data_IF_829244141105
#
_entry.id   IF_829244141105
#
_cell.length_a   1.000
_cell.length_b   1.000
_cell.length_c   1.000
_cell.angle_alpha   90.00
_cell.angle_beta   90.00
_cell.angle_gamma   90.00
#
_symmetry.space_group_name_H-M   'P 1'
#
loop_
_entity.id
_entity.type
_entity.pdbx_description
1 polymer ?
#
# COMPACT_ATOMS: atom_id res chain seq x y z
N UNK A 1 -0.46 15.68 8.73
CA UNK A 1 -1.26 16.64 8.31
C UNK A 1 -1.01 18.04 8.48
N UNK A 2 -1.80 18.51 9.60
CA UNK A 2 -2.34 19.28 11.01
C UNK A 2 -0.56 19.88 11.04
N UNK A 3 -0.01 19.25 11.24
CA UNK A 3 2.20 20.24 11.73
C UNK A 3 2.65 20.67 10.66
N UNK A 4 2.28 19.59 9.48
CA UNK A 4 3.51 19.94 8.25
C UNK A 4 2.53 20.42 7.44
N UNK A 5 1.60 20.18 6.82
CA UNK A 5 0.58 20.90 5.85
C UNK A 5 -0.34 21.74 6.28
N UNK A 6 -0.46 22.34 7.63
CA UNK A 6 -0.95 23.36 7.81
C UNK A 6 -2.95 23.45 7.86
N UNK A 7 -3.53 22.26 7.79
CA UNK A 7 -4.36 22.05 7.65
C UNK A 7 -5.42 22.49 8.88
N UNK A 8 -6.01 22.84 9.39
CA UNK A 8 -6.94 23.35 10.31
C UNK A 8 -7.87 21.79 11.01
N UNK A 9 -8.10 21.60 12.02
CA UNK A 9 -8.77 20.40 12.59
C UNK A 9 -10.17 19.96 11.90
N UNK A 10 -10.79 20.92 11.42
CA UNK A 10 -12.03 21.03 10.87
C UNK A 10 -11.96 19.66 9.29
N UNK A 11 -10.78 20.35 8.71
CA UNK A 11 -10.51 19.83 7.83
C UNK A 11 -10.14 18.65 7.73
N UNK A 12 -10.31 17.85 9.11
CA UNK A 12 -9.39 16.40 9.03
C UNK A 12 -10.07 15.60 8.75
N UNK A 13 -11.67 15.74 8.90
CA UNK A 13 -12.79 14.93 8.98
C UNK A 13 -12.72 14.92 7.36
N UNK A 14 -12.32 15.73 6.12
CA UNK A 14 -12.77 15.50 5.42
C UNK A 14 -11.85 14.98 4.29
N UNK A 15 -10.39 14.44 5.12
CA UNK A 15 -8.89 14.27 4.76
C UNK A 15 -9.13 12.61 4.83
N UNK A 16 -9.81 12.47 6.36
CA UNK A 16 -9.59 11.16 6.45
C UNK A 16 -10.93 10.64 5.42
N UNK A 17 -12.02 11.30 5.23
CA UNK A 17 -13.31 11.04 3.84
C UNK A 17 -12.37 10.69 2.78
N UNK A 18 -11.76 11.22 2.14
CA UNK A 18 -11.00 11.53 0.75
C UNK A 18 -10.37 10.12 0.58
N UNK A 19 -9.65 9.89 2.17
CA UNK A 19 -8.37 8.50 2.26
C UNK A 19 -9.13 7.29 2.11
N UNK A 20 -10.40 7.51 3.17
CA UNK A 20 -11.63 6.38 3.14
C UNK A 20 -12.02 5.80 1.34
N UNK A 21 -12.27 7.07 0.97
CA UNK A 21 -12.74 7.19 -0.53
C UNK A 21 -11.73 6.54 -1.54
N UNK A 22 -10.06 6.88 -1.51
CA UNK A 22 -9.11 6.27 -1.94
C UNK A 22 -9.11 4.59 -1.81
N UNK A 23 -9.20 4.19 -0.59
CA UNK A 23 -9.42 3.06 -0.17
C UNK A 23 -10.29 2.16 -0.73
N UNK A 24 -11.70 2.75 -0.93
CA UNK A 24 -12.66 2.34 -1.80
C UNK A 24 -12.51 1.67 -3.02
N UNK A 25 -12.14 2.97 -3.71
CA UNK A 25 -11.72 2.80 -4.89
C UNK A 25 -10.83 1.84 -5.39
N UNK A 26 -9.56 2.28 -4.90
CA UNK A 26 -8.55 1.42 -5.02
C UNK A 26 -8.61 -0.07 -4.55
N UNK A 27 -9.51 -0.73 -3.91
CA UNK A 27 -10.04 -2.27 -3.94
C UNK A 27 -10.63 -2.30 -4.89
N UNK A 28 -11.66 -2.25 -5.25
CA UNK A 28 -12.57 -2.09 -6.63
C UNK A 28 -11.68 -2.15 -7.64
N UNK A 29 -10.54 -0.73 -8.18
CA UNK A 29 -9.70 -1.22 -9.11
C UNK A 29 -8.54 -2.33 -9.25
N UNK A 30 -8.22 -2.58 -7.90
CA UNK A 30 -7.49 -4.11 -7.47
C UNK A 30 -8.08 -5.51 -8.34
N UNK A 31 -9.21 -5.30 -7.98
CA UNK A 31 -10.35 -6.63 -8.02
C UNK A 31 -10.39 -6.58 -9.39
N UNK A 32 -10.53 -5.57 -10.27
CA UNK A 32 -10.79 -5.60 -11.92
C UNK A 32 -9.91 -5.26 -12.54
N UNK A 33 -8.55 -4.80 -12.26
CA UNK A 33 -7.30 -4.68 -12.76
C UNK A 33 -6.96 -6.58 -12.75
N UNK A 34 -6.97 -6.68 -11.32
CA UNK A 34 -7.19 -8.50 -11.71
C UNK A 34 -7.07 -9.26 -12.58
N UNK A 35 -8.43 -9.24 -12.60
CA UNK A 35 -9.76 -9.97 -13.46
C UNK A 35 -8.93 -9.38 -15.49
N UNK A 36 -8.73 -7.81 -15.90
CA UNK A 36 -8.17 -8.14 -17.20
C UNK A 36 -6.44 -7.85 -17.13
N UNK A 37 -6.03 -8.13 -16.00
CA UNK A 37 -4.50 -8.54 -16.00
C UNK A 37 -4.18 -9.20 -15.30
N UNK A 38 -2.57 -10.36 -15.54
CA UNK A 38 -2.21 -10.95 -14.39
C UNK A 38 -2.32 -10.34 -13.11
N UNK A 39 -2.63 -11.05 -11.96
CA UNK A 39 -2.55 -10.71 -10.51
C UNK A 39 -1.00 -10.15 -10.51
N UNK A 40 0.08 -10.90 -10.80
CA UNK A 40 1.44 -10.64 -10.28
C UNK A 40 1.42 -8.96 -11.28
N UNK A 41 0.86 -8.91 -12.20
CA UNK A 41 1.46 -7.27 -13.29
C UNK A 41 0.71 -6.16 -12.33
N UNK A 42 -0.09 -6.79 -11.40
CA UNK A 42 -1.01 -5.52 -10.62
C UNK A 42 -0.27 -5.26 -9.62
N UNK A 43 0.15 -6.67 -8.94
CA UNK A 43 1.05 -6.66 -7.82
C UNK A 43 2.17 -5.32 -8.17
N UNK A 44 2.94 -5.72 -8.86
CA UNK A 44 4.23 -5.23 -9.25
C UNK A 44 4.02 -3.23 -9.31
N UNK A 45 2.89 -3.15 -10.34
CA UNK A 45 2.51 -1.82 -10.78
C UNK A 45 2.32 -0.91 -9.58
N UNK A 46 1.37 -1.75 -8.61
CA UNK A 46 0.28 -0.50 -7.73
C UNK A 46 1.69 -0.66 -6.90
N UNK A 47 2.56 -1.56 -6.70
CA UNK A 47 4.06 -1.18 -5.17
C UNK A 47 4.59 -0.37 -5.70
N UNK A 48 5.01 -0.68 -7.26
CA UNK A 48 5.64 0.64 -7.22
C UNK A 48 5.21 2.02 -7.28
N UNK A 49 4.11 2.29 -7.66
CA UNK A 49 3.19 3.46 -7.39
C UNK A 49 3.35 3.92 -5.94
N UNK A 50 2.58 2.80 -5.14
CA UNK A 50 2.56 3.15 -3.81
C UNK A 50 4.04 3.53 -3.37
N UNK A 51 5.45 2.70 -3.77
CA UNK A 51 6.52 3.55 -3.17
C UNK A 51 6.78 4.84 -3.82
N UNK A 52 6.35 5.30 -5.15
CA UNK A 52 6.37 6.51 -5.65
C UNK A 52 5.44 7.62 -5.25
N UNK A 53 4.26 7.49 -4.64
CA UNK A 53 3.58 8.15 -4.02
C UNK A 53 4.15 8.66 -2.44
N UNK A 54 4.40 7.54 -1.72
CA UNK A 54 5.10 7.58 -0.54
C UNK A 54 6.64 8.60 -0.42
N UNK A 55 6.98 8.29 -1.05
CA UNK A 55 8.16 9.55 -1.92
C UNK A 55 7.82 10.43 -2.06
N UNK A 56 6.94 10.65 -3.36
CA UNK A 56 6.10 11.94 -3.27
C UNK A 56 5.78 12.84 -1.95
N UNK A 57 5.21 12.31 -1.11
CA UNK A 57 4.94 12.33 0.10
C UNK A 57 5.88 13.42 0.60
N UNK A 58 7.27 12.20 0.93
CA UNK A 58 8.57 13.19 1.45
C UNK A 58 8.29 14.19 0.90
N UNK A 59 8.73 14.26 0.00
CA UNK A 59 9.34 15.72 -0.79
C UNK A 59 8.38 16.49 -0.92
N UNK A 60 6.63 15.80 -1.04
CA UNK A 60 5.64 17.28 -1.49
C UNK A 60 4.71 17.54 0.07
N UNK A 61 5.16 17.21 1.22
CA UNK A 61 4.62 16.96 2.51
C UNK A 61 3.80 18.69 3.02
N UNK A 62 4.91 19.66 2.07
CA UNK A 62 4.90 21.03 2.53
C UNK A 62 3.41 21.80 2.10
N UNK A 63 3.53 21.17 0.24
CA UNK A 63 2.30 21.70 -0.07
C UNK A 63 0.66 21.20 0.04
N UNK A 64 0.06 22.21 0.65
CA UNK A 64 -1.16 21.30 1.35
C UNK A 64 -2.41 20.74 0.26
N UNK A 65 -2.46 20.52 -0.77
CA UNK A 65 -3.20 20.18 -1.65
C UNK A 65 -2.40 19.04 -2.36
N UNK A 66 -1.28 19.17 -2.59
CA UNK A 66 -0.53 18.03 -3.13
C UNK A 66 -0.40 16.93 -2.18
N UNK A 67 0.11 17.27 -0.67
CA UNK A 67 -0.32 16.06 0.37
C UNK A 67 -1.45 15.46 0.79
N UNK A 68 -2.42 16.04 0.36
CA UNK A 68 -3.86 15.11 0.27
C UNK A 68 -4.30 14.73 -1.00
N UNK A 69 -3.57 14.68 -1.84
CA UNK A 69 -3.54 14.12 -3.10
C UNK A 69 -2.92 12.59 -3.28
N UNK A 70 -1.87 12.88 -2.85
CA UNK A 70 -0.43 12.05 -2.78
C UNK A 70 -1.17 10.97 -1.56
N UNK A 71 -1.32 11.01 -0.51
CA UNK A 71 -2.04 10.33 0.59
C UNK A 71 -2.85 9.73 0.18
N UNK A 72 -4.00 10.40 -0.89
CA UNK A 72 -5.75 9.40 -1.16
C UNK A 72 -4.89 8.76 -2.42
N UNK A 73 -4.17 9.09 -2.95
CA UNK A 73 -3.29 8.31 -4.27
C UNK A 73 -2.62 7.00 -3.92
N UNK A 74 -2.02 7.23 -2.17
CA UNK A 74 -1.04 6.27 -1.61
C UNK A 74 -1.63 5.20 -0.96
N UNK A 75 -3.33 5.63 -0.49
CA UNK A 75 -4.04 4.65 0.31
C UNK A 75 -4.93 3.50 -1.36
N UNK A 76 -4.91 4.12 -1.96
CA UNK A 76 -5.53 3.86 -2.94
C UNK A 76 -4.65 2.79 -3.76
N UNK A 77 -3.25 2.70 -3.87
CA UNK A 77 -2.43 2.20 -4.22
C UNK A 77 -2.39 0.46 -3.34
N UNK A 78 -2.31 1.16 -1.89
CA UNK A 78 -1.86 0.03 -0.94
C UNK A 78 -3.78 -0.83 -0.44
N UNK A 79 -4.61 -0.21 -0.75
CA UNK A 79 -5.85 -1.55 -0.96
C UNK A 79 -6.21 -1.89 -2.67
N UNK A 80 -5.33 -0.98 -3.64
CA UNK A 80 -5.35 -1.77 -4.90
C UNK A 80 -4.59 -3.17 -5.04
N UNK A 81 -3.42 -3.18 -4.20
CA UNK A 81 -2.67 -3.99 -4.16
C UNK A 81 -3.21 -5.55 -3.24
N UNK A 82 -4.14 -5.45 -2.88
CA UNK A 82 -5.35 -6.13 -1.74
C UNK A 82 -5.45 -7.47 -2.16
N UNK A 83 -6.29 -6.83 -3.40
CA UNK A 83 -7.21 -8.11 -4.09
C UNK A 83 -6.36 -8.82 -4.64
N UNK A 84 -5.01 -8.41 -5.69
CA UNK A 84 -4.56 -9.30 -6.34
C UNK A 84 -3.29 -10.62 -5.23
N UNK A 85 -3.34 -9.56 -4.25
CA UNK A 85 -2.29 -10.78 -3.22
C UNK A 85 -3.09 -11.79 -3.06
N UNK A 86 -4.81 -11.79 -1.99
CA UNK A 86 -5.01 -12.78 -2.02
C UNK A 86 -5.50 -13.82 -2.79
N UNK A 87 -5.44 -13.01 -4.32
CA UNK A 87 -6.16 -14.33 -5.66
C UNK A 87 -4.96 -14.96 -5.93
N UNK A 88 -3.47 -14.46 -5.39
CA UNK A 88 -2.31 -15.22 -5.69
C UNK A 88 -2.11 -16.20 -5.14
N UNK A 89 -2.49 -16.17 -3.40
CA UNK A 89 -2.02 -16.57 -2.00
C UNK A 89 -3.00 -17.75 -2.71
N UNK A 90 -4.76 -17.85 -2.47
CA UNK A 90 -5.50 -18.39 -2.61
C UNK A 90 -5.06 -19.67 -3.67
N UNK A 91 -4.68 -18.91 -4.80
CA UNK A 91 -4.53 -19.88 -6.36
C UNK A 91 -3.24 -21.13 -5.46
N UNK A 92 -2.27 -20.26 -4.99
CA UNK A 92 -1.33 -21.45 -4.41
C UNK A 92 -1.08 -21.99 -3.25
N UNK A 93 -2.66 -21.87 -2.73
CA UNK A 93 -2.88 -22.53 -1.69
C UNK A 93 -3.61 -23.84 -1.82
N UNK A 94 -3.38 -24.47 -2.94
CA UNK A 94 -4.63 -25.58 -3.11
C UNK A 94 -4.84 -26.80 -1.97
N UNK A 95 -6.12 -26.78 -1.77
CA UNK A 95 -5.63 -27.74 -0.16
C UNK A 95 -6.09 -27.53 1.08
N UNK A 96 -5.50 -26.06 0.90
CA UNK A 96 -5.01 -25.15 2.15
C UNK A 96 -5.70 -23.40 1.87
N UNK A 97 -7.09 -23.84 1.23
CA UNK A 97 -7.21 -22.54 0.97
C UNK A 97 -7.51 -21.15 2.40
N UNK A 98 -8.35 -21.94 3.12
CA UNK A 98 -8.66 -21.58 4.81
C UNK A 98 -7.41 -20.97 5.66
N UNK A 99 -6.52 -21.85 5.27
CA UNK A 99 -5.08 -21.29 6.05
C UNK A 99 -4.78 -20.63 5.37
N UNK A 100 -4.48 -20.83 3.89
CA UNK A 100 -3.90 -19.24 3.07
C UNK A 100 -4.29 -18.19 3.17
N UNK A 101 -6.15 -18.04 3.34
CA UNK A 101 -6.53 -16.43 3.70
C UNK A 101 -6.23 -16.19 4.88
N UNK A 102 -6.30 -16.91 6.02
CA UNK A 102 -6.00 -16.94 7.00
C UNK A 102 -4.09 -16.04 7.64
N UNK A 103 -3.51 -16.61 6.76
CA UNK A 103 -1.94 -16.24 6.74
C UNK A 103 -1.90 -14.99 6.18
N UNK A 104 -2.94 -14.51 5.29
CA UNK A 104 -2.67 -13.55 4.47
C UNK A 104 -3.17 -12.47 5.67
N UNK A 105 -4.52 -12.80 6.29
CA UNK A 105 -4.83 -11.85 7.24
C UNK A 105 -3.50 -11.55 8.77
N UNK A 106 -3.18 -12.71 9.05
CA UNK A 106 -1.71 -12.48 10.13
C UNK A 106 -0.86 -11.75 9.59
N UNK A 107 -0.46 -11.22 8.42
CA UNK A 107 0.43 -10.96 7.86
C UNK A 107 0.22 -9.44 6.86
N UNK A 108 -1.47 -8.85 7.03
CA UNK A 108 -1.74 -7.71 6.66
C UNK A 108 -2.03 -6.80 8.11
N UNK A 109 -1.94 -7.74 9.41
CA UNK A 109 -2.02 -7.07 10.73
C UNK A 109 -0.71 -6.96 11.18
N UNK A 110 0.45 -7.71 10.62
CA UNK A 110 1.89 -8.04 11.14
C UNK A 110 2.35 -6.65 10.49
N UNK A 111 1.77 -6.31 9.68
CA UNK A 111 2.32 -5.16 8.68
C UNK A 111 2.08 -4.23 8.86
N UNK A 112 0.76 -4.12 9.06
CA UNK A 112 0.14 -2.59 10.01
C UNK A 112 1.02 -2.47 11.23
N UNK A 113 1.12 -3.12 11.77
CA UNK A 113 1.56 -3.58 13.29
C UNK A 113 3.44 -2.46 13.10
N UNK A 114 4.04 -3.03 12.08
CA UNK A 114 5.34 -3.18 12.22
C UNK A 114 5.48 -1.89 11.35
N UNK A 115 4.34 -1.11 10.24
CA UNK A 115 4.24 -0.02 10.03
C UNK A 115 3.93 1.45 11.05
N UNK A 116 3.04 0.82 11.89
CA UNK A 116 2.72 2.03 12.96
C UNK A 116 4.04 2.41 13.74
N UNK A 117 5.10 1.09 14.06
CA UNK A 117 5.64 1.14 14.80
C UNK A 117 6.97 2.02 14.55
N UNK A 118 7.79 1.86 12.80
CA UNK A 118 8.13 2.16 12.37
C UNK A 118 7.88 3.61 11.92
N UNK A 119 7.01 3.81 11.89
CA UNK A 119 6.29 4.87 10.94
C UNK A 119 6.57 5.91 12.19
N UNK A 120 6.04 5.67 13.82
CA UNK A 120 5.98 6.40 14.60
C UNK A 120 7.52 6.74 15.21
N UNK A 121 8.86 5.94 15.04
CA UNK A 121 10.45 6.38 15.04
C UNK A 121 10.32 7.53 15.06
N UNK A 122 10.33 8.37 13.76
CA UNK A 122 10.75 9.26 13.32
C UNK A 122 10.21 10.91 14.10
N UNK A 123 9.09 10.69 14.14
CA UNK A 123 8.32 11.50 15.58
C UNK A 123 9.07 11.12 16.67
N UNK A 124 9.50 10.11 17.08
CA UNK A 124 9.60 9.75 18.63
C UNK A 124 11.26 10.18 18.65
N UNK A 125 12.29 10.29 17.48
CA UNK A 125 13.07 10.85 17.66
C UNK A 125 13.08 12.56 17.15
N UNK A 126 12.37 12.92 17.50
CA UNK A 126 11.82 14.48 17.03
C UNK A 126 12.26 15.07 15.49
N UNK A 127 12.10 14.26 14.69
CA UNK A 127 12.31 14.58 12.71
C UNK A 127 11.20 14.55 12.74
N UNK A 128 10.83 15.64 11.69
CA UNK A 128 9.40 15.85 10.87
C UNK A 128 9.14 14.82 10.80
N UNK A 129 7.28 15.30 10.45
CA UNK A 129 6.11 14.11 10.12
C UNK A 129 6.51 13.54 8.66
N UNK A 130 7.14 14.45 7.85
CA UNK A 130 7.63 13.93 6.60
C UNK A 130 8.38 12.68 6.60
N UNK A 131 9.29 12.60 7.91
CA UNK A 131 9.93 11.56 7.52
C UNK A 131 9.29 9.97 7.84
N UNK A 132 7.64 10.28 8.75
CA UNK A 132 6.92 8.70 7.98
C UNK A 132 6.94 8.14 7.31
N UNK A 133 7.01 8.96 5.70
CA UNK A 133 6.75 8.09 5.04
C UNK A 133 7.98 6.87 4.31
N UNK A 134 8.94 7.61 5.19
CA UNK A 134 10.38 7.05 4.81
C UNK A 134 10.55 5.06 4.70
N UNK A 135 10.17 4.80 5.96
CA UNK A 135 9.45 3.73 6.89
C UNK A 135 8.54 2.83 5.63
N UNK A 136 7.45 3.68 5.31
CA UNK A 136 6.54 2.81 4.15
C UNK A 136 6.89 2.87 3.24
N UNK A 137 7.63 3.90 2.58
CA UNK A 137 8.62 3.08 0.71
C UNK A 137 9.18 2.44 1.13
N UNK A 138 9.82 2.19 2.51
CA UNK A 138 11.64 1.01 2.17
C UNK A 138 10.22 -0.37 2.57
N UNK A 139 9.46 -0.33 3.00
CA UNK A 139 8.48 -1.51 2.91
C UNK A 139 7.99 -1.87 1.71
N UNK A 140 7.05 -0.90 1.60
CA UNK A 140 6.82 -1.42 -0.05
C UNK A 140 7.52 -1.62 -1.27
N UNK A 141 8.88 -1.02 -1.17
CA UNK A 141 10.50 -1.14 -2.20
C UNK A 141 10.92 -2.81 -1.75
N UNK A 142 10.50 -3.37 -0.37
CA UNK A 142 10.64 -4.20 -0.31
C UNK A 142 9.98 -5.60 -0.46
N UNK A 143 8.41 -4.98 -0.48
CA UNK A 143 7.41 -5.88 -1.00
C UNK A 143 7.54 -6.12 -2.82
N UNK A 144 7.68 -4.71 -3.63
CA UNK A 144 7.82 -4.99 -4.47
C UNK A 144 9.16 -5.55 -5.28
N UNK A 145 10.23 -5.63 -4.33
CA UNK A 145 11.57 -6.90 -5.15
C UNK A 145 11.34 -8.15 -4.38
N UNK A 146 10.70 -8.93 -3.93
CA UNK A 146 9.79 -10.25 -3.37
C UNK A 146 9.16 -10.65 -4.20
N UNK A 147 7.97 -9.62 -4.90
CA UNK A 147 6.77 -9.87 -6.01
C UNK A 147 7.97 -9.83 -7.20
N UNK A 148 8.97 -9.01 -7.82
CA UNK A 148 9.83 -9.26 -8.52
C UNK A 148 10.53 -10.74 -8.47
N UNK A 149 11.08 -11.29 -7.30
CA UNK A 149 12.01 -11.87 -7.32
C UNK A 149 11.27 -13.67 -7.57
N UNK A 150 9.60 -13.77 -6.46
CA UNK A 150 8.84 -14.30 -6.75
C UNK A 150 8.40 -14.52 -8.19
N UNK A 151 7.94 -14.15 -9.05
CA UNK A 151 7.24 -13.75 -11.04
C UNK A 151 8.64 -14.18 -11.70
N UNK A 152 9.81 -13.84 -11.12
CA UNK A 152 11.19 -14.41 -11.84
C UNK A 152 11.30 -15.83 -11.95
N UNK A 153 10.92 -16.44 -10.69
CA UNK A 153 11.13 -17.88 -9.96
C UNK A 153 10.14 -18.92 -10.35
N UNK A 154 8.82 -18.06 -10.22
CA UNK A 154 7.75 -19.08 -10.68
C UNK A 154 6.78 -18.43 -11.97
N UNK A 155 7.63 -18.30 -12.90
CA UNK A 155 6.70 -18.04 -14.35
C UNK A 155 5.50 -19.09 -14.48
N UNK A 156 4.27 -17.57 -15.09
CA UNK A 156 3.10 -18.66 -15.05
C UNK A 156 2.81 -19.05 -16.50
N UNK A 157 3.85 -19.80 -17.20
CA UNK A 157 3.94 -20.27 -18.45
C UNK A 157 3.46 -21.51 -18.43
N UNK A 158 2.73 -22.02 -17.66
CA UNK A 158 1.99 -23.44 -18.11
C UNK A 158 0.64 -23.89 -17.52
N UNK A 159 -0.34 -22.93 -17.53
CA UNK A 159 -1.24 -23.40 -17.17
C UNK A 159 -2.56 -22.46 -18.29
N UNK A 160 -2.37 -22.95 -19.50
CA UNK A 160 -3.21 -22.79 -20.43
C UNK A 160 -4.26 -24.18 -20.74
#
# INVERSE_FOLDING_TARGET
MIHTSGFTEENLTLIIMLAGFGMFAGNILGGHLSDRFTPEKVVRFTLAAATLTLLGIFFGAHVHYLSVMLMTLCTACLFCVSSPQQLLILENSRGGEMLGAALVQVAFNLGNALGAYCGGLPIAHGLGYEYTALPGAGFTLLGLLTAVVYIRKYPRHAKR
#
